data_IF_874118043077
#
_entry.id   IF_874118043077
#
_cell.length_a   1.000
_cell.length_b   1.000
_cell.length_c   1.000
_cell.angle_alpha   90.00
_cell.angle_beta   90.00
_cell.angle_gamma   90.00
#
_symmetry.space_group_name_H-M   'P 1'
#
loop_
_entity.id
_entity.type
_entity.pdbx_description
1 polymer ?
#
# COMPACT_ATOMS: atom_id res chain seq x y z
N UNK A 1 -15.95 20.45 -68.39
CA UNK A 1 -14.88 22.14 -68.78
C UNK A 1 -14.38 22.70 -67.42
N UNK A 2 -13.61 22.21 -67.40
CA UNK A 2 -12.29 23.03 -66.15
C UNK A 2 -12.61 22.16 -64.55
N UNK A 3 -11.27 21.55 -64.06
CA UNK A 3 -10.24 21.39 -63.99
C UNK A 3 -9.43 23.02 -63.40
N UNK A 4 -8.77 22.41 -62.11
CA UNK A 4 -7.77 23.20 -61.50
C UNK A 4 -7.19 22.05 -60.43
N UNK A 5 -5.66 22.02 -60.69
CA UNK A 5 -4.81 21.46 -59.93
C UNK A 5 -4.20 22.64 -59.40
N UNK A 6 -4.13 21.67 -57.97
CA UNK A 6 -2.84 22.84 -56.65
C UNK A 6 -2.59 21.77 -55.92
N UNK A 7 -0.91 21.31 -56.50
CA UNK A 7 0.02 20.91 -55.57
C UNK A 7 0.90 21.99 -54.61
N UNK A 8 1.96 21.56 -54.00
CA UNK A 8 2.93 22.37 -53.13
C UNK A 8 2.29 22.42 -51.59
N UNK A 9 2.95 22.06 -50.48
CA UNK A 9 4.57 21.82 -50.39
C UNK A 9 5.72 20.90 -49.66
N UNK A 10 6.09 20.68 -49.45
CA UNK A 10 7.56 19.77 -48.81
C UNK A 10 8.03 20.43 -48.13
N UNK A 11 7.68 20.15 -46.95
CA UNK A 11 8.54 20.64 -45.48
C UNK A 11 9.57 19.73 -45.00
N UNK A 12 10.95 19.79 -46.01
CA UNK A 12 11.80 19.50 -45.96
C UNK A 12 12.59 19.70 -44.42
N UNK A 13 12.82 19.25 -43.10
CA UNK A 13 12.99 19.08 -41.70
C UNK A 13 14.81 19.78 -41.98
N UNK A 14 15.46 20.44 -41.79
CA UNK A 14 16.88 20.51 -42.28
C UNK A 14 17.41 20.36 -40.62
N UNK A 15 18.56 19.48 -41.27
CA UNK A 15 19.54 18.66 -39.97
C UNK A 15 19.96 19.90 -39.60
N UNK A 16 19.85 19.68 -37.87
CA UNK A 16 21.12 20.11 -37.29
C UNK A 16 22.16 19.16 -36.60
N UNK A 17 23.13 18.84 -37.78
CA UNK A 17 24.36 17.89 -37.17
C UNK A 17 25.06 19.14 -37.61
N UNK A 18 25.31 19.42 -35.67
CA UNK A 18 26.86 19.23 -34.69
C UNK A 18 27.52 17.63 -34.90
N UNK A 19 28.10 18.14 -35.89
CA UNK A 19 29.60 17.19 -36.45
C UNK A 19 30.62 17.34 -35.22
N UNK A 20 31.32 16.59 -33.76
CA UNK A 20 32.36 16.34 -33.73
C UNK A 20 32.45 14.80 -33.73
N UNK A 21 33.41 14.08 -34.55
CA UNK A 21 33.83 12.93 -34.60
C UNK A 21 34.34 12.16 -33.40
N UNK A 22 33.90 11.14 -32.55
CA UNK A 22 35.07 10.26 -31.86
C UNK A 22 34.31 9.07 -31.83
N UNK A 23 34.61 7.77 -31.85
CA UNK A 23 34.32 6.80 -32.46
C UNK A 23 34.18 5.92 -31.58
N UNK A 24 32.66 5.13 -31.18
CA UNK A 24 32.65 4.12 -29.88
C UNK A 24 31.35 3.70 -29.97
N UNK A 25 31.58 2.28 -29.41
CA UNK A 25 29.97 1.19 -30.10
C UNK A 25 29.01 1.37 -28.80
N UNK A 26 28.44 1.12 -29.06
CA UNK A 26 26.95 0.89 -28.70
C UNK A 26 26.67 0.30 -27.44
N UNK A 27 25.56 0.81 -26.63
CA UNK A 27 24.79 0.30 -25.53
C UNK A 27 24.98 0.73 -24.28
N UNK A 28 24.79 1.43 -23.61
CA UNK A 28 23.79 1.67 -22.72
C UNK A 28 23.14 2.62 -22.49
N UNK A 29 21.63 2.32 -21.72
CA UNK A 29 20.62 2.76 -21.72
C UNK A 29 20.73 3.82 -20.38
N UNK A 30 21.91 5.23 -20.46
CA UNK A 30 21.75 6.20 -19.43
C UNK A 30 20.25 6.80 -18.47
N UNK A 31 20.21 5.35 -17.68
CA UNK A 31 19.33 6.24 -16.28
C UNK A 31 20.28 6.78 -15.28
N UNK A 32 19.56 8.09 -15.45
CA UNK A 32 19.94 9.31 -14.83
C UNK A 32 20.46 8.67 -13.23
N UNK A 33 21.57 8.11 -12.72
CA UNK A 33 21.61 7.93 -11.25
C UNK A 33 22.02 9.23 -10.31
N UNK A 34 20.88 8.97 -9.35
CA UNK A 34 21.49 10.43 -8.66
C UNK A 34 22.08 10.07 -7.89
N UNK A 35 23.82 10.48 -7.83
CA UNK A 35 24.72 10.19 -7.27
C UNK A 35 24.29 11.31 -5.42
N UNK A 36 23.59 10.02 -5.23
CA UNK A 36 23.92 9.94 -3.06
C UNK A 36 25.43 10.02 -2.36
N UNK A 37 25.49 11.06 -1.99
CA UNK A 37 27.21 11.05 -1.26
C UNK A 37 26.99 9.58 -0.59
N UNK A 38 28.81 8.54 -1.07
CA UNK A 38 29.04 7.92 -0.43
C UNK A 38 28.99 8.09 1.15
N UNK A 39 27.68 7.56 1.93
CA UNK A 39 27.97 7.28 3.32
C UNK A 39 29.25 6.73 3.70
N UNK A 40 30.27 7.17 4.23
CA UNK A 40 31.46 6.25 4.78
C UNK A 40 30.33 5.20 5.63
N UNK A 41 30.77 4.14 5.27
CA UNK A 41 30.89 2.63 6.03
C UNK A 41 31.45 2.64 7.30
N UNK A 42 30.00 3.91 8.10
CA UNK A 42 30.14 3.15 9.21
C UNK A 42 29.70 1.83 9.68
N UNK A 43 29.70 1.11 10.44
CA UNK A 43 28.93 -0.11 10.62
C UNK A 43 27.33 0.34 11.27
N UNK A 44 26.38 0.20 10.54
CA UNK A 44 24.72 0.48 10.99
C UNK A 44 25.20 -1.01 11.83
N UNK A 45 25.35 -0.76 13.03
CA UNK A 45 24.89 -1.82 14.08
C UNK A 45 23.51 -2.07 14.19
N UNK A 46 23.05 -3.07 13.82
CA UNK A 46 21.27 -3.19 13.60
C UNK A 46 20.43 -2.13 14.42
N UNK A 47 20.02 -1.46 13.71
CA UNK A 47 18.70 -1.13 14.09
C UNK A 47 17.78 -1.85 14.61
N UNK A 48 17.68 -2.12 15.98
CA UNK A 48 16.86 -2.29 16.53
C UNK A 48 15.45 -2.33 16.52
N UNK A 49 15.11 -1.50 15.38
CA UNK A 49 13.96 -0.96 15.28
C UNK A 49 13.26 -2.31 14.38
N UNK A 50 11.92 -2.79 15.59
CA UNK A 50 11.46 -4.13 14.87
C UNK A 50 10.41 -3.58 13.49
N UNK A 51 10.33 -2.70 13.24
CA UNK A 51 9.28 -2.42 11.70
C UNK A 51 10.37 -1.84 10.97
N UNK A 52 11.77 -1.94 11.25
CA UNK A 52 13.04 -1.70 9.95
C UNK A 52 12.62 -2.61 8.65
N UNK A 53 12.35 -2.03 7.33
CA UNK A 53 12.08 -2.71 6.31
C UNK A 53 10.33 -3.86 6.13
N UNK A 54 9.75 -3.39 6.77
CA UNK A 54 8.40 -3.57 7.00
C UNK A 54 7.38 -2.91 6.04
N UNK A 55 6.74 -3.55 4.57
CA UNK A 55 5.79 -2.99 3.85
C UNK A 55 5.40 -1.56 4.78
N UNK A 56 4.05 -0.36 4.42
CA UNK A 56 3.88 0.24 5.26
C UNK A 56 2.70 0.57 4.34
N UNK A 57 1.60 0.14 5.00
CA UNK A 57 0.34 0.72 3.90
C UNK A 57 -0.11 1.99 4.61
N UNK A 58 -0.81 2.55 3.28
CA UNK A 58 -1.27 3.81 3.01
C UNK A 58 -2.54 3.86 3.87
N UNK A 59 -3.28 4.84 4.07
CA UNK A 59 -4.59 5.15 4.34
C UNK A 59 -5.63 5.62 3.66
N UNK A 60 -5.01 5.84 2.72
CA UNK A 60 -5.94 6.23 0.89
C UNK A 60 -5.05 5.05 -0.12
N UNK A 61 -4.62 4.11 0.20
CA UNK A 61 -4.46 3.01 -0.67
C UNK A 61 -6.19 1.95 -1.05
N UNK A 62 -5.49 1.63 -2.72
CA UNK A 62 -6.37 0.65 -3.06
C UNK A 62 -6.32 -0.42 -2.14
N UNK A 63 -7.78 -1.47 -2.33
CA UNK A 63 -7.84 -2.56 -1.43
C UNK A 63 -7.00 -3.60 -2.41
N UNK A 64 -6.93 -3.57 -3.49
CA UNK A 64 -5.74 -4.17 -4.39
C UNK A 64 -4.52 -4.22 -3.62
N UNK A 65 -4.15 -2.26 -3.81
CA UNK A 65 -2.32 -2.80 -3.01
C UNK A 65 -2.55 -2.46 -1.65
N UNK A 66 -3.70 -3.17 -0.44
CA UNK A 66 -4.18 -3.77 0.53
C UNK A 66 -3.71 -5.19 0.83
N UNK A 67 -3.98 -5.82 -0.44
CA UNK A 67 -4.25 -7.05 -0.48
C UNK A 67 -3.06 -7.79 -1.01
N UNK A 68 -2.94 -6.66 -1.70
CA UNK A 68 -1.50 -7.18 -2.57
C UNK A 68 0.13 -7.09 -1.07
N UNK A 69 0.10 -6.82 -0.56
CA UNK A 69 0.88 -6.83 0.68
C UNK A 69 0.55 -7.57 1.25
N UNK A 70 -0.96 -7.55 1.89
CA UNK A 70 -1.41 -8.62 3.23
C UNK A 70 -0.83 -10.13 2.21
N UNK A 71 -1.31 -10.21 1.27
CA UNK A 71 -1.11 -11.68 0.39
C UNK A 71 0.36 -11.87 0.52
N UNK A 72 1.26 -10.77 -0.12
CA UNK A 72 2.40 -11.49 0.41
C UNK A 72 2.78 -11.96 1.36
N UNK A 73 2.88 -11.55 2.77
CA UNK A 73 2.94 -11.92 4.36
C UNK A 73 2.05 -13.09 4.04
N UNK A 74 1.05 -12.90 3.99
CA UNK A 74 0.45 -14.64 4.44
C UNK A 74 0.59 -15.83 2.99
N UNK A 75 1.20 -15.43 1.74
CA UNK A 75 1.91 -16.23 1.06
C UNK A 75 3.43 -16.81 2.03
N UNK A 76 3.86 -15.91 2.79
CA UNK A 76 5.31 -16.50 2.88
C UNK A 76 5.09 -17.44 4.41
N UNK A 77 3.98 -16.82 5.41
CA UNK A 77 3.26 -17.79 6.42
C UNK A 77 2.83 -19.28 5.86
N UNK A 78 2.50 -19.21 4.14
CA UNK A 78 1.66 -20.94 3.71
C UNK A 78 2.90 -21.47 3.58
N UNK A 79 4.14 -20.85 2.86
CA UNK A 79 5.32 -21.88 2.42
C UNK A 79 6.08 -21.81 3.62
N UNK A 80 6.16 -21.87 4.81
CA UNK A 80 6.45 -21.68 5.95
C UNK A 80 5.23 -22.92 6.77
N UNK A 81 4.33 -23.63 6.30
CA UNK A 81 3.53 -24.57 6.67
C UNK A 81 2.11 -23.94 7.73
N UNK A 82 1.88 -22.83 7.21
CA UNK A 82 0.67 -22.37 8.05
C UNK A 82 -0.20 -22.69 6.94
N UNK A 83 -1.23 -23.13 7.81
CA UNK A 83 -2.67 -23.61 6.33
C UNK A 83 -3.25 -22.38 6.26
N UNK A 84 -3.85 -21.86 5.46
CA UNK A 84 -4.54 -20.76 4.86
C UNK A 84 -5.79 -21.07 4.11
N UNK A 85 -6.51 -19.84 4.06
CA UNK A 85 -7.95 -20.29 3.23
C UNK A 85 -7.96 -18.62 2.48
N UNK A 86 -9.14 -18.75 1.60
CA UNK A 86 -9.25 -17.38 0.74
C UNK A 86 -10.30 -17.45 0.88
N UNK A 87 -10.83 -15.78 0.29
CA UNK A 87 -12.31 -14.90 0.48
C UNK A 87 -12.43 -14.28 -0.68
N UNK A 88 -13.71 -13.93 -1.37
CA UNK A 88 -13.56 -12.78 -2.32
C UNK A 88 -13.70 -13.69 -4.19
N UNK A 89 -13.77 -13.23 -5.08
CA UNK A 89 -14.22 -13.02 -6.36
C UNK A 89 -12.62 -13.39 -6.60
N UNK A 90 -12.61 -14.37 -8.11
CA UNK A 90 -11.75 -14.73 -8.65
C UNK A 90 -11.28 -13.50 -8.98
N UNK A 91 -9.53 -13.26 -9.15
CA UNK A 91 -8.37 -12.59 -9.14
C UNK A 91 -8.52 -11.56 -8.50
N UNK A 92 -9.16 -11.36 -6.93
CA UNK A 92 -9.80 -10.38 -5.67
C UNK A 92 -9.35 -11.13 -4.78
N UNK A 93 -8.90 -11.95 -4.20
CA UNK A 93 -8.95 -13.09 -3.55
C UNK A 93 -7.85 -12.22 -1.85
N UNK A 94 -8.50 -12.10 -0.90
CA UNK A 94 -7.74 -12.08 0.39
C UNK A 94 -7.18 -13.90 0.85
N UNK A 95 -6.17 -13.60 0.65
CA UNK A 95 -5.10 -14.88 1.87
C UNK A 95 -5.67 -14.94 3.36
N UNK A 96 -5.76 -15.61 3.93
CA UNK A 96 -5.82 -15.07 5.63
C UNK A 96 -5.15 -16.07 6.10
N UNK A 97 -4.80 -16.32 7.21
CA UNK A 97 -3.82 -17.24 8.14
C UNK A 97 -5.01 -17.99 8.39
N UNK A 98 -5.06 -19.60 8.66
CA UNK A 98 -6.23 -20.71 9.31
C UNK A 98 -6.27 -20.98 10.88
N UNK A 99 -4.84 -20.15 11.37
CA UNK A 99 -4.67 -19.97 12.66
C UNK A 99 -4.20 -18.90 13.47
N UNK A 100 -4.22 -18.34 15.10
CA UNK A 100 -3.63 -17.02 15.03
C UNK A 100 -2.31 -16.95 15.10
N UNK A 101 -1.69 -15.95 14.66
CA UNK A 101 -0.53 -15.79 14.61
C UNK A 101 0.13 -16.21 16.23
N UNK A 102 -0.49 -16.32 17.25
CA UNK A 102 0.46 -16.90 18.44
C UNK A 102 0.65 -18.02 17.84
N UNK A 103 0.53 -19.14 17.10
CA UNK A 103 0.22 -20.67 17.27
C UNK A 103 1.73 -20.79 15.93
N UNK A 104 1.89 -19.97 15.62
CA UNK A 104 3.37 -20.16 14.44
C UNK A 104 4.03 -19.05 14.74
N UNK A 105 4.70 -18.82 15.70
CA UNK A 105 5.32 -17.69 16.19
C UNK A 105 7.11 -18.18 15.46
N UNK A 106 7.33 -19.18 15.06
CA UNK A 106 8.41 -19.40 14.25
C UNK A 106 8.41 -18.83 12.89
N UNK A 107 7.33 -19.15 11.91
CA UNK A 107 6.76 -18.69 10.92
C UNK A 107 6.56 -17.21 10.40
N UNK A 108 6.04 -16.54 11.75
CA UNK A 108 5.58 -15.37 11.80
C UNK A 108 7.10 -14.04 11.86
N UNK A 109 8.14 -14.27 13.12
CA UNK A 109 8.96 -14.49 12.72
C UNK A 109 9.68 -14.29 11.69
N UNK A 110 9.87 -15.59 10.67
CA UNK A 110 10.47 -15.40 9.43
C UNK A 110 9.86 -14.56 8.44
N UNK A 111 8.68 -14.78 8.68
CA UNK A 111 7.91 -13.85 7.69
C UNK A 111 7.67 -12.22 8.17
N UNK A 112 8.33 -11.96 9.15
CA UNK A 112 8.23 -10.63 9.84
C UNK A 112 8.28 -9.35 8.98
N UNK A 113 9.50 -9.62 7.70
CA UNK A 113 9.73 -8.59 7.48
C UNK A 113 8.72 -8.25 6.22
N UNK A 114 8.18 -9.04 6.06
CA UNK A 114 7.06 -9.20 4.75
C UNK A 114 5.33 -8.51 5.45
N UNK A 115 5.24 -8.47 6.88
CA UNK A 115 4.03 -8.15 7.49
C UNK A 115 3.77 -6.64 7.08
N UNK A 116 3.02 -6.11 6.23
CA UNK A 116 2.86 -5.09 6.12
C UNK A 116 2.44 -4.11 7.97
N UNK A 117 3.29 -3.41 7.85
CA UNK A 117 2.58 -2.11 9.37
C UNK A 117 0.92 -1.47 8.92
N UNK A 118 0.29 -0.81 9.78
CA UNK A 118 -0.63 -0.29 9.48
C UNK A 118 -0.43 1.06 9.17
N UNK A 119 -1.56 2.04 8.21
CA UNK A 119 -1.26 3.39 8.48
C UNK A 119 -1.08 3.87 9.29
N UNK A 120 0.15 4.97 9.21
CA UNK A 120 0.53 5.48 10.35
C UNK A 120 -0.30 6.38 11.09
N UNK A 121 -1.60 6.88 10.08
CA UNK A 121 -1.98 7.84 11.17
C UNK A 121 -3.67 6.87 11.59
N UNK A 122 -3.32 4.94 11.64
CA UNK A 122 -3.91 4.45 12.81
C UNK A 122 -2.57 3.80 13.74
N UNK A 123 -1.85 4.24 13.70
CA UNK A 123 -0.92 3.82 14.86
C UNK A 123 -1.16 4.43 16.18
N UNK A 124 -1.75 4.49 17.23
CA UNK A 124 -1.90 4.91 18.63
C UNK A 124 -0.58 5.75 19.15
N UNK A 125 0.58 5.06 18.86
CA UNK A 125 1.86 5.74 18.80
C UNK A 125 2.68 6.82 18.10
N UNK A 126 2.04 7.03 16.66
CA UNK A 126 2.44 7.57 15.95
C UNK A 126 1.46 9.30 15.49
N UNK A 127 -0.11 8.71 15.45
CA UNK A 127 -0.71 9.70 15.69
C UNK A 127 -1.47 10.46 17.00
N UNK A 128 -1.20 10.91 17.62
CA UNK A 128 -1.67 11.92 18.93
C UNK A 128 -2.76 12.10 18.90
N UNK A 129 -3.67 12.21 18.02
CA UNK A 129 -5.29 12.27 17.73
C UNK A 129 -6.19 11.02 17.75
N UNK A 130 -4.89 10.21 17.87
CA UNK A 130 -5.50 8.59 17.28
C UNK A 130 -7.15 8.73 18.43
N UNK A 131 -7.01 8.86 19.87
CA UNK A 131 -8.53 8.47 20.68
C UNK A 131 -10.00 9.25 19.98
N UNK A 132 -9.33 10.62 19.19
CA UNK A 132 -10.24 11.02 18.86
C UNK A 132 -10.68 10.71 17.31
N UNK A 133 -10.10 10.58 16.42
CA UNK A 133 -10.24 10.22 15.40
C UNK A 133 -10.87 8.59 15.66
N UNK A 134 -10.91 8.00 16.08
CA UNK A 134 -11.27 6.67 16.37
C UNK A 134 -12.74 6.58 16.87
N UNK A 135 -13.02 7.56 17.97
CA UNK A 135 -14.39 8.11 18.35
C UNK A 135 -14.90 8.19 17.04
N UNK A 136 -14.25 9.16 15.90
CA UNK A 136 -15.00 9.58 15.08
C UNK A 136 -15.79 8.33 13.92
N UNK A 137 -14.35 7.71 13.71
CA UNK A 137 -14.81 6.59 13.22
C UNK A 137 -15.81 5.76 13.04
N UNK A 138 -15.82 5.45 14.78
CA UNK A 138 -17.23 4.87 15.74
C UNK A 138 -18.45 5.81 15.08
N UNK A 139 -18.52 6.50 15.09
CA UNK A 139 -19.23 7.56 14.84
C UNK A 139 -20.05 7.63 13.88
N UNK A 140 -18.64 7.35 12.46
CA UNK A 140 -19.33 7.44 11.29
C UNK A 140 -19.90 6.42 10.85
N UNK A 141 -19.33 5.11 10.90
CA UNK A 141 -19.91 3.55 11.30
C UNK A 141 -21.09 3.53 11.54
N UNK A 142 -21.20 4.10 12.87
CA UNK A 142 -23.17 3.95 13.70
C UNK A 142 -23.83 4.75 12.52
N UNK A 143 -23.71 5.68 12.00
CA UNK A 143 -24.49 6.90 11.67
C UNK A 143 -24.92 6.13 10.07
N UNK A 144 -23.60 5.61 9.76
CA UNK A 144 -24.32 5.02 8.03
C UNK A 144 -25.10 3.53 8.32
N UNK A 145 -25.08 2.58 9.41
CA UNK A 145 -26.06 2.13 9.83
C UNK A 145 -25.08 0.95 10.47
N UNK A 146 -24.22 0.76 9.77
CA UNK A 146 -22.63 -0.36 10.33
C UNK A 146 -22.64 -0.46 11.99
N UNK A 147 -23.37 -1.21 12.59
CA UNK A 147 -23.37 -0.90 13.89
C UNK A 147 -22.42 -1.54 15.06
N UNK A 148 -21.44 -0.96 15.70
CA UNK A 148 -20.19 -1.12 16.22
C UNK A 148 -20.01 -0.37 17.51
N UNK A 149 -19.65 -0.89 18.10
CA UNK A 149 -18.77 -0.64 19.49
C UNK A 149 -17.30 -0.89 19.69
N UNK A 150 -16.87 0.09 19.96
CA UNK A 150 -15.42 0.26 20.63
C UNK A 150 -14.94 -0.39 21.34
N UNK A 151 -13.53 -1.25 21.40
CA UNK A 151 -12.89 -2.09 22.42
C UNK A 151 -12.32 -1.15 23.78
N UNK A 152 -12.03 -1.26 25.07
CA UNK A 152 -11.12 -0.77 25.35
C UNK A 152 -9.83 -0.49 24.81
N UNK A 153 -9.55 0.86 25.69
CA UNK A 153 -7.97 1.02 25.14
C UNK A 153 -8.41 1.43 23.49
N UNK A 154 -9.27 2.09 23.39
CA UNK A 154 -9.37 2.15 21.61
C UNK A 154 -8.78 1.13 20.60
N UNK A 155 -8.55 0.05 21.26
CA UNK A 155 -7.37 -1.32 20.54
C UNK A 155 -8.28 -1.80 19.42
N UNK A 156 -9.52 -1.31 18.91
CA UNK A 156 -10.52 -2.03 17.72
C UNK A 156 -11.99 -1.92 18.12
N UNK A 157 -12.44 -2.68 17.36
CA UNK A 157 -14.29 -2.96 17.66
C UNK A 157 -14.65 -3.77 17.91
N UNK A 158 -16.22 -4.40 17.72
CA UNK A 158 -16.70 -5.33 17.93
C UNK A 158 -18.14 -4.76 17.13
N UNK A 159 -18.77 -5.77 16.08
CA UNK A 159 -20.27 -5.69 15.88
C UNK A 159 -20.81 -5.58 17.12
N UNK A 160 -21.99 -4.59 17.09
CA UNK A 160 -22.80 -4.50 18.22
C UNK A 160 -24.52 -4.80 17.75
N UNK A 161 -24.52 -5.73 16.85
CA UNK A 161 -25.84 -6.30 15.99
C UNK A 161 -25.16 -7.54 14.50
N UNK A 162 -25.69 -9.07 14.96
CA UNK A 162 -25.84 -9.37 13.74
C UNK A 162 -26.96 -9.14 12.33
N UNK A 163 -27.35 -8.04 12.46
CA UNK A 163 -27.62 -7.41 11.25
C UNK A 163 -27.40 -6.16 10.74
N UNK A 164 -25.97 -6.24 9.73
CA UNK A 164 -25.27 -5.40 9.12
C UNK A 164 -25.78 -5.11 8.00
N UNK A 165 -25.32 -4.06 7.65
CA UNK A 165 -25.56 -3.83 6.13
C UNK A 165 -24.83 -4.71 5.13
N UNK A 166 -25.71 -4.50 4.13
CA UNK A 166 -24.49 -5.51 2.81
C UNK A 166 -23.33 -4.89 2.21
N UNK A 167 -23.15 -3.86 2.17
CA UNK A 167 -21.97 -2.47 1.87
C UNK A 167 -20.88 -2.48 3.38
N UNK A 168 -20.80 -3.30 4.33
CA UNK A 168 -20.11 -2.91 5.11
C UNK A 168 -18.81 -2.56 5.24
N UNK A 169 -18.60 -3.58 4.61
CA UNK A 169 -16.58 -2.96 4.63
C UNK A 169 -16.47 -1.98 2.93
N UNK A 170 -17.51 -1.04 2.44
CA UNK A 170 -17.36 0.14 2.21
C UNK A 170 -17.78 1.08 3.12
N UNK A 171 -18.25 1.04 4.07
CA UNK A 171 -18.62 2.14 5.42
C UNK A 171 -17.32 2.29 6.00
N UNK A 172 -17.24 1.24 6.60
CA UNK A 172 -15.74 0.91 7.38
C UNK A 172 -14.78 1.53 6.79
N UNK A 173 -14.70 1.21 5.44
CA UNK A 173 -13.30 1.97 4.63
C UNK A 173 -13.60 3.46 4.30
N UNK A 174 -14.78 3.81 4.20
CA UNK A 174 -14.93 5.53 4.00
C UNK A 174 -14.57 5.84 5.14
N UNK A 175 -15.31 5.50 6.74
CA UNK A 175 -15.67 6.33 7.95
C UNK A 175 -13.80 5.87 8.04
N UNK A 176 -13.19 5.10 8.48
CA UNK A 176 -11.63 5.22 8.82
C UNK A 176 -11.16 6.30 7.95
N UNK A 177 -11.08 6.26 6.27
CA UNK A 177 -10.82 7.18 5.70
C UNK A 177 -10.44 9.16 5.67
N UNK A 178 -12.26 8.98 6.21
CA UNK A 178 -12.60 10.18 6.80
C UNK A 178 -11.79 10.56 8.15
N UNK A 179 -12.34 9.90 9.26
CA UNK A 179 -11.77 9.83 10.24
C UNK A 179 -10.46 10.09 10.81
N UNK A 180 -9.53 9.32 9.98
CA UNK A 180 -8.13 9.59 10.07
C UNK A 180 -7.81 10.59 9.07
N UNK A 181 -7.90 10.99 8.08
CA UNK A 181 -7.08 11.64 7.31
C UNK A 181 -7.29 13.15 7.01
N UNK A 182 -8.05 13.66 8.48
CA UNK A 182 -9.17 14.72 8.91
C UNK A 182 -7.77 15.61 9.61
N UNK A 183 -6.97 16.82 8.87
CA UNK A 183 -5.84 17.32 9.64
C UNK A 183 -6.67 18.60 10.68
N UNK A 184 -5.98 18.10 11.41
CA UNK A 184 -6.15 18.42 13.17
C UNK A 184 -5.75 19.36 13.49
#
# INVERSE_FOLDING_TARGET
MLAALGVVAVSALTACGGGSSGAGRAGDTDVASISSPAASAGSAGPSADPDSGRPQLRLDGSEEEHRKLNNAWVSCLQDHGVRTYTKGSAGAEWIFPGVNASDFPASAKVCASKQPLQPVETDPKKNPHYADDFREWIRCMNSKGLKVVGLPDNAGWNYASNNQPANSDAIESSCRLEAFSAKK
#
